data_IF_119086789553
#
_entry.id   IF_119086789553
#
_cell.length_a   1.000
_cell.length_b   1.000
_cell.length_c   1.000
_cell.angle_alpha   90.00
_cell.angle_beta   90.00
_cell.angle_gamma   90.00
#
_symmetry.space_group_name_H-M   'P 1'
#
loop_
_entity.id
_entity.type
_entity.pdbx_description
1 polymer ?
#
# COMPACT_ATOMS: atom_id res chain seq x y z
N UNK A 1 -0.80 18.35 5.31
CA UNK A 1 -1.31 19.68 6.57
C UNK A 1 -0.53 19.90 7.92
N UNK A 2 0.39 20.57 7.74
CA UNK A 2 1.08 20.84 8.69
C UNK A 2 0.74 21.71 10.24
N UNK A 3 -0.59 22.02 10.29
CA UNK A 3 -1.47 22.81 11.08
C UNK A 3 -1.71 21.42 12.12
N UNK A 4 -2.17 20.29 11.89
CA UNK A 4 -2.38 19.08 11.91
C UNK A 4 -1.66 17.81 12.36
N UNK A 5 -0.78 18.08 11.33
CA UNK A 5 0.58 17.18 11.66
C UNK A 5 1.58 17.51 10.85
N UNK A 6 2.61 17.91 11.07
CA UNK A 6 3.94 18.14 10.32
C UNK A 6 4.35 16.86 9.35
N UNK A 7 4.15 15.64 9.52
CA UNK A 7 4.24 14.68 9.02
C UNK A 7 3.75 14.44 8.07
N UNK A 8 3.88 13.80 6.24
CA UNK A 8 3.32 13.64 5.29
C UNK A 8 2.19 12.15 5.90
N UNK A 9 0.81 12.28 5.11
CA UNK A 9 0.41 10.94 6.41
C UNK A 9 0.92 9.77 6.60
N UNK A 10 1.32 9.17 5.19
CA UNK A 10 2.18 8.45 5.66
C UNK A 10 2.73 7.85 6.54
N UNK A 11 3.40 8.73 7.13
CA UNK A 11 3.96 8.57 7.95
C UNK A 11 3.91 8.97 9.42
N UNK A 12 2.34 9.30 9.72
CA UNK A 12 1.62 10.03 10.67
C UNK A 12 0.89 9.13 11.33
N UNK A 13 0.72 8.28 12.57
CA UNK A 13 0.05 7.88 13.29
C UNK A 13 -0.99 8.60 13.65
N UNK A 14 -1.24 9.46 13.90
CA UNK A 14 -2.63 10.52 13.70
C UNK A 14 -3.53 10.60 12.27
N UNK A 15 -2.80 10.28 11.62
CA UNK A 15 -3.73 10.02 10.58
C UNK A 15 -3.95 8.84 10.45
N UNK A 16 -3.16 8.12 10.56
CA UNK A 16 -3.48 6.65 9.80
C UNK A 16 -4.31 6.07 11.18
N UNK A 17 -3.82 5.82 12.54
CA UNK A 17 -4.61 5.50 13.42
C UNK A 17 -5.47 6.25 13.90
N UNK A 18 -5.83 7.13 14.54
CA UNK A 18 -6.99 8.08 14.79
C UNK A 18 -8.05 8.29 13.55
N UNK A 19 -7.75 8.63 12.46
CA UNK A 19 -8.89 9.25 11.65
C UNK A 19 -8.76 7.88 10.90
N UNK A 20 -7.77 7.45 9.98
CA UNK A 20 -8.37 5.95 9.07
C UNK A 20 -9.09 5.34 9.50
N UNK A 21 -8.04 4.34 10.75
CA UNK A 21 -8.72 2.87 11.78
C UNK A 21 -9.72 3.51 12.48
N UNK A 22 -9.59 4.30 13.57
CA UNK A 22 -10.61 4.90 15.02
C UNK A 22 -11.91 5.51 14.16
N UNK A 23 -11.73 7.00 13.68
CA UNK A 23 -12.63 7.23 13.21
C UNK A 23 -13.55 7.07 12.07
N UNK A 24 -12.91 6.78 11.01
CA UNK A 24 -13.67 6.29 9.60
C UNK A 24 -13.56 4.84 9.68
N UNK A 25 -13.02 3.68 10.77
CA UNK A 25 -13.03 2.12 10.91
C UNK A 25 -12.59 1.74 9.67
N UNK A 26 -12.05 2.21 9.09
CA UNK A 26 -11.14 1.30 7.92
C UNK A 26 -10.53 0.26 8.24
N UNK A 27 -10.66 -0.91 7.78
CA UNK A 27 -10.51 -2.03 8.22
C UNK A 27 -9.24 -3.19 7.06
N UNK A 28 -9.22 -2.13 6.35
CA UNK A 28 -8.21 -2.71 4.71
C UNK A 28 -6.49 -2.55 4.91
N UNK A 29 -5.90 -3.20 4.43
CA UNK A 29 -4.87 -2.53 4.61
C UNK A 29 -4.18 -1.13 3.79
N UNK A 30 -3.00 -0.43 4.46
CA UNK A 30 -2.72 0.76 4.38
C UNK A 30 -1.07 0.44 3.26
N UNK A 31 -1.59 1.19 1.96
CA UNK A 31 0.00 0.66 1.99
C UNK A 31 0.37 2.95 2.25
N UNK A 32 2.01 2.37 1.84
CA UNK A 32 2.32 4.11 1.26
C UNK A 32 2.90 4.44 -0.09
N UNK A 33 2.98 5.41 -0.13
CA UNK A 33 2.93 6.24 -1.61
C UNK A 33 4.60 5.47 -2.10
N UNK A 34 5.31 5.79 -2.81
CA UNK A 34 6.74 5.46 -3.10
C UNK A 34 7.37 5.83 -2.37
N UNK A 35 8.08 5.25 -1.33
CA UNK A 35 9.58 5.55 -0.30
C UNK A 35 10.67 6.16 -1.20
N UNK A 36 10.84 5.88 -2.47
CA UNK A 36 11.63 6.84 -3.07
C UNK A 36 11.78 7.58 -3.79
N UNK A 37 10.71 8.08 -3.50
CA UNK A 37 10.29 10.14 -4.12
C UNK A 37 10.47 10.76 -3.54
N UNK A 38 11.16 12.08 -4.49
CA UNK A 38 11.73 13.35 -4.04
C UNK A 38 11.51 13.83 -2.90
N UNK A 39 9.78 13.74 -2.58
CA UNK A 39 9.16 14.58 -1.84
C UNK A 39 9.40 13.80 -0.01
N UNK A 40 9.80 12.77 -0.21
CA UNK A 40 9.85 12.05 1.33
C UNK A 40 11.31 12.20 1.23
N UNK A 41 12.36 12.45 0.71
CA UNK A 41 13.58 12.18 1.26
C UNK A 41 14.37 13.02 2.30
N UNK A 42 13.85 13.94 2.54
CA UNK A 42 14.12 15.21 3.72
C UNK A 42 13.39 14.48 4.96
N UNK A 43 12.71 13.50 4.85
CA UNK A 43 12.72 12.46 6.10
C UNK A 43 13.70 11.97 6.78
N UNK A 44 14.53 11.39 5.66
CA UNK A 44 15.60 10.49 6.43
C UNK A 44 16.02 9.20 5.19
N UNK A 45 17.51 8.60 5.60
CA UNK A 45 17.14 7.09 4.52
C UNK A 45 16.03 6.81 3.76
N UNK A 46 16.02 5.44 3.13
CA UNK A 46 14.83 4.64 2.80
C UNK A 46 14.45 3.92 4.45
N UNK A 47 15.83 3.04 5.06
CA UNK A 47 15.83 2.47 6.39
C UNK A 47 14.77 3.20 7.35
N UNK A 48 14.93 4.83 7.77
CA UNK A 48 14.24 5.38 8.35
C UNK A 48 12.83 5.95 7.97
N UNK A 49 12.75 5.87 6.76
CA UNK A 49 11.25 5.76 6.06
C UNK A 49 10.31 5.04 6.05
N UNK A 50 10.96 3.72 5.94
CA UNK A 50 10.57 2.11 6.25
C UNK A 50 9.94 2.21 7.69
N UNK A 51 10.80 2.61 8.40
CA UNK A 51 10.46 2.39 9.92
C UNK A 51 9.32 2.97 10.70
N UNK A 52 9.24 4.76 10.25
CA UNK A 52 8.03 5.68 10.47
C UNK A 52 6.96 4.98 9.77
N UNK A 53 7.00 4.14 8.71
CA UNK A 53 5.60 3.91 7.61
C UNK A 53 5.14 2.99 8.66
N UNK A 54 6.19 2.25 8.81
CA UNK A 54 5.75 0.75 9.65
C UNK A 54 4.90 1.35 11.26
N UNK A 55 5.97 2.28 12.14
CA UNK A 55 4.82 2.77 12.98
C UNK A 55 3.87 3.24 12.83
N UNK A 56 3.84 4.02 12.03
CA UNK A 56 2.91 5.16 11.38
C UNK A 56 1.10 3.83 11.04
N UNK A 57 1.37 2.82 11.00
CA UNK A 57 0.61 1.90 10.66
C UNK A 57 0.52 1.04 9.23
N UNK A 58 1.17 1.50 8.06
CA UNK A 58 0.81 1.11 7.17
C UNK A 58 1.99 -0.61 7.08
N UNK A 59 0.66 -0.74 6.19
CA UNK A 59 0.87 -2.30 6.31
C UNK A 59 1.48 -3.00 4.99
N UNK A 60 2.04 -2.25 4.08
CA UNK A 60 2.84 -1.88 3.04
C UNK A 60 3.40 -1.19 2.34
N UNK A 61 4.69 -1.41 1.91
CA UNK A 61 5.62 -0.76 1.21
C UNK A 61 5.82 -0.15 0.08
N UNK A 62 5.55 0.54 -0.67
CA UNK A 62 5.87 0.83 -1.93
C UNK A 62 7.62 1.55 -2.33
N UNK A 63 8.03 1.10 -2.81
CA UNK A 63 9.80 1.02 -3.21
C UNK A 63 9.75 0.87 -4.83
N UNK A 64 9.57 1.91 -5.46
CA UNK A 64 9.51 1.88 -7.00
C UNK A 64 10.97 2.59 -7.53
N UNK A 65 11.20 2.26 -9.03
CA UNK A 65 12.26 2.90 -9.74
C UNK A 65 13.54 3.56 -8.99
N UNK A 66 13.81 2.72 -8.13
CA UNK A 66 14.96 1.95 -7.23
C UNK A 66 15.21 0.72 -6.53
N UNK A 67 15.92 -0.08 -7.42
CA UNK A 67 16.33 -1.32 -7.02
C UNK A 67 17.24 -1.73 -6.28
N UNK A 68 18.23 -0.60 -5.48
CA UNK A 68 19.00 -0.52 -4.55
C UNK A 68 18.35 -0.46 -3.30
N UNK A 69 17.22 0.89 -3.18
CA UNK A 69 16.65 1.23 -1.93
C UNK A 69 15.63 -0.03 -2.03
N UNK A 70 14.99 -1.04 -3.00
CA UNK A 70 13.98 -2.17 -2.68
C UNK A 70 14.70 -3.26 -2.32
N UNK A 71 16.02 -3.27 -2.32
CA UNK A 71 17.12 -4.54 -1.76
C UNK A 71 17.41 -4.40 0.10
N UNK A 72 17.60 -2.87 0.04
CA UNK A 72 17.81 -1.79 1.42
C UNK A 72 16.44 -2.61 2.22
N UNK A 73 15.34 -2.18 1.54
CA UNK A 73 13.99 -2.17 2.12
C UNK A 73 14.08 -3.84 2.78
N UNK A 74 14.60 -4.51 1.96
CA UNK A 74 14.12 -6.14 2.38
C UNK A 74 14.93 -6.49 3.36
N UNK A 75 16.43 -6.09 3.23
CA UNK A 75 17.76 -6.34 4.22
C UNK A 75 16.85 -5.91 5.84
N UNK A 76 16.19 -4.61 5.42
CA UNK A 76 15.95 -4.16 6.89
C UNK A 76 14.79 -4.42 7.70
N UNK A 77 13.63 -5.03 7.01
CA UNK A 77 12.97 -5.85 7.48
C UNK A 77 13.82 -7.14 7.72
N UNK A 78 14.40 -7.99 7.09
CA UNK A 78 14.80 -9.23 7.65
C UNK A 78 15.62 -8.95 9.14
N UNK A 79 16.10 -7.74 8.75
CA UNK A 79 16.82 -7.30 10.28
C UNK A 79 15.82 -7.04 11.49
N UNK A 80 14.96 -6.75 11.28
CA UNK A 80 14.46 -6.33 12.15
C UNK A 80 12.25 -7.10 12.14
N UNK A 81 12.45 -8.30 12.10
CA UNK A 81 10.90 -8.15 11.39
C UNK A 81 10.07 -8.19 12.63
N UNK A 82 10.39 -7.79 13.91
CA UNK A 82 9.16 -7.06 15.10
C UNK A 82 8.54 -6.26 14.11
N UNK A 83 9.13 -5.30 13.21
CA UNK A 83 8.37 -4.12 12.72
C UNK A 83 6.81 -4.99 12.03
N UNK A 84 6.89 -6.11 11.49
CA UNK A 84 6.33 -6.55 11.33
C UNK A 84 4.82 -7.20 12.06
N UNK A 85 3.86 -6.83 12.08
CA UNK A 85 2.76 -6.92 12.94
C UNK A 85 2.20 -8.07 12.30
N UNK A 86 1.40 -8.79 13.32
CA UNK A 86 0.72 -10.00 13.17
C UNK A 86 -0.14 -9.57 12.35
N UNK A 87 -1.41 -8.35 12.65
CA UNK A 87 -2.62 -8.08 12.37
C UNK A 87 -2.14 -7.25 10.48
N UNK A 88 -1.03 -7.22 9.94
CA UNK A 88 -0.62 -6.62 9.15
C UNK A 88 -0.56 -7.70 7.95
N UNK A 89 -0.27 -9.01 8.54
CA UNK A 89 0.22 -9.74 7.83
C UNK A 89 -1.87 -10.84 7.13
N UNK A 90 -2.30 -10.47 8.44
CA UNK A 90 -3.89 -10.80 8.12
C UNK A 90 -4.64 -9.51 7.33
N UNK A 91 -4.36 -8.83 7.46
CA UNK A 91 -4.75 -8.00 5.95
C UNK A 91 -4.36 -7.84 5.17
N UNK A 92 -2.84 -8.40 4.88
CA UNK A 92 -2.31 -8.36 3.82
C UNK A 92 -2.53 -9.81 2.81
N UNK A 93 -3.28 -10.51 3.55
CA UNK A 93 -4.01 -11.93 3.01
C UNK A 93 -5.42 -11.93 2.32
N UNK A 94 -6.07 -10.95 2.95
CA UNK A 94 -7.31 -10.78 2.38
C UNK A 94 -7.27 -9.82 0.79
N UNK A 95 -6.17 -9.80 0.53
CA UNK A 95 -6.22 -8.89 -0.75
C UNK A 95 -5.67 -10.07 -2.13
N UNK A 96 -5.14 -11.29 -1.51
CA UNK A 96 -5.17 -12.12 -2.22
C UNK A 96 -6.66 -12.62 -2.38
N UNK A 97 -6.85 -13.22 -4.33
CA UNK A 97 -8.00 -13.93 -4.47
C UNK A 97 -8.42 -14.99 -3.82
N UNK A 98 -9.89 -15.50 -3.50
CA UNK A 98 -10.41 -16.38 -3.04
C UNK A 98 -10.45 -17.72 -4.06
N UNK A 99 -10.81 -17.12 -5.32
CA UNK A 99 -10.58 -18.18 -6.11
C UNK A 99 -9.55 -17.42 -7.51
N UNK A 100 -9.62 -18.79 -8.01
CA UNK A 100 -8.39 -18.41 -9.49
C UNK A 100 -9.30 -18.13 -10.13
N UNK A 101 -9.67 -17.84 -11.74
CA UNK A 101 -10.02 -17.92 -13.06
C UNK A 101 -9.64 -17.70 -13.74
N UNK A 102 -9.48 -18.80 -14.59
CA UNK A 102 -8.66 -18.79 -15.99
C UNK A 102 -8.99 -18.04 -16.66
N UNK A 103 -8.76 -16.80 -17.81
CA UNK A 103 -8.94 -15.75 -18.26
C UNK A 103 -10.70 -16.25 -19.37
N UNK A 104 -9.89 -17.48 -19.65
CA UNK A 104 -11.13 -18.30 -20.81
C UNK A 104 -12.41 -17.95 -19.68
N UNK A 105 -12.58 -18.50 -18.75
CA UNK A 105 -13.47 -18.58 -17.35
C UNK A 105 -14.42 -17.54 -17.33
N UNK A 106 -13.09 -16.15 -17.22
CA UNK A 106 -13.60 -14.75 -16.66
C UNK A 106 -14.08 -13.93 -18.15
N UNK A 107 -13.79 -14.40 -19.02
CA UNK A 107 -14.14 -14.17 -20.26
C UNK A 107 -15.56 -14.28 -20.45
N UNK A 108 -16.31 -15.46 -20.06
CA UNK A 108 -17.37 -16.08 -20.18
C UNK A 108 -18.40 -15.45 -18.81
N UNK A 109 -18.01 -14.80 -18.44
CA UNK A 109 -18.87 -14.17 -17.15
C UNK A 109 -19.73 -12.82 -18.05
N UNK A 110 -20.56 -12.71 -17.12
CA UNK A 110 -21.83 -11.59 -17.52
C UNK A 110 -20.87 -10.65 -16.90
N UNK A 111 -20.25 -10.35 -16.16
CA UNK A 111 -19.68 -9.07 -15.61
C UNK A 111 -18.34 -8.69 -16.41
N UNK A 112 -17.72 -9.74 -17.59
CA UNK A 112 -16.61 -9.56 -18.29
C UNK A 112 -17.32 -8.93 -19.24
N UNK A 113 -18.02 -9.20 -19.95
CA UNK A 113 -19.08 -8.98 -21.15
C UNK A 113 -19.51 -7.45 -20.81
N UNK A 114 -20.24 -6.96 -19.66
CA UNK A 114 -20.70 -5.76 -19.31
C UNK A 114 -19.56 -4.80 -19.51
N UNK A 115 -18.61 -5.42 -18.72
CA UNK A 115 -17.25 -4.17 -18.75
C UNK A 115 -16.95 -3.76 -20.25
N UNK A 116 -17.30 -5.15 -21.18
CA UNK A 116 -15.92 -4.74 -22.13
C UNK A 116 -17.26 -3.99 -23.50
N UNK A 117 -18.12 -3.96 -22.86
CA UNK A 117 -19.27 -3.06 -23.47
C UNK A 117 -19.26 -1.94 -23.68
N UNK A 118 -18.47 -1.36 -21.99
CA UNK A 118 -18.49 0.06 -21.69
C UNK A 118 -17.42 0.40 -21.93
N UNK A 119 -16.44 -0.08 -22.18
CA UNK A 119 -15.15 0.35 -22.57
C UNK A 119 -14.86 0.44 -24.15
N UNK A 120 -15.65 -0.07 -25.36
CA UNK A 120 -15.57 -0.44 -26.33
C UNK A 120 -15.70 0.96 -27.16
N UNK A 121 -16.77 1.79 -26.06
CA UNK A 121 -16.88 3.01 -27.55
C UNK A 121 -15.39 3.94 -27.58
N UNK A 122 -14.53 3.61 -25.99
CA UNK A 122 -13.37 4.37 -25.54
C UNK A 122 -12.12 4.10 -26.41
N UNK A 123 -12.07 3.06 -27.15
CA UNK A 123 -11.04 2.00 -27.65
C UNK A 123 -11.82 2.39 -29.24
N UNK A 124 -12.70 2.87 -29.72
CA UNK A 124 -12.86 2.83 -31.48
C UNK A 124 -12.47 4.21 -31.31
N UNK A 125 -12.15 4.96 -30.84
CA UNK A 125 -12.05 6.60 -31.18
C UNK A 125 -9.81 6.56 -30.83
#
# INVERSE_FOLDING_TARGET
YKQVDPLPSGFSSYWLQSILRKQLNFAGAIFTDDLSMKAVQTIGTISERIQLALQAGCDGLLVCNCRQDAILALENLERSPQLIKLYTVGRLQKLFPRRTLTLSALQQTDTWRSAVNLLKPLLDN
#
